data_IF_061576650966
#
_entry.id   IF_061576650966
#
_cell.length_a   1.000
_cell.length_b   1.000
_cell.length_c   1.000
_cell.angle_alpha   90.00
_cell.angle_beta   90.00
_cell.angle_gamma   90.00
#
_symmetry.space_group_name_H-M   'P 1'
#
loop_
_entity.id
_entity.type
_entity.pdbx_description
1 polymer ?
#
# COMPACT_ATOMS: atom_id res chain seq x y z
N UNK A 1 -5.98 -4.97 11.08
CA UNK A 1 -4.18 -5.22 10.52
C UNK A 1 -3.71 -4.01 10.03
N UNK A 2 -2.35 -3.56 10.01
CA UNK A 2 -1.92 -2.43 9.60
C UNK A 2 -0.70 -3.07 8.56
N UNK A 3 -0.81 -2.46 7.14
CA UNK A 3 -0.10 -3.00 6.27
C UNK A 3 0.61 -1.75 5.27
N UNK A 4 1.84 -1.94 5.79
CA UNK A 4 2.94 -0.76 5.00
C UNK A 4 3.20 -1.09 3.84
N UNK A 5 3.53 -0.31 2.78
CA UNK A 5 3.93 -0.74 1.27
C UNK A 5 4.25 0.01 0.37
N UNK A 6 6.06 0.00 0.64
CA UNK A 6 6.92 0.79 0.91
C UNK A 6 8.25 -0.12 -0.60
N UNK A 7 9.19 1.00 -0.70
CA UNK A 7 10.75 0.08 -1.26
C UNK A 7 11.56 1.10 -0.99
N UNK A 8 12.84 0.20 -0.10
CA UNK A 8 13.43 1.64 0.81
C UNK A 8 14.40 2.46 0.47
N UNK A 9 14.79 1.91 -1.13
CA UNK A 9 15.71 2.77 -2.25
C UNK A 9 15.50 3.16 -2.97
N UNK A 10 14.13 2.87 -3.61
CA UNK A 10 14.03 3.23 -4.86
C UNK A 10 12.45 3.98 -5.00
N UNK A 11 12.42 5.21 -5.85
CA UNK A 11 10.95 5.73 -6.60
C UNK A 11 10.83 5.12 -7.61
N UNK A 12 9.38 5.31 -8.06
CA UNK A 12 9.03 4.86 -9.30
C UNK A 12 9.03 3.51 -9.65
N UNK A 13 9.20 2.26 -8.81
CA UNK A 13 8.87 0.62 -8.56
C UNK A 13 7.60 0.45 -8.35
N UNK A 14 6.53 1.19 -8.40
CA UNK A 14 5.24 0.93 -8.32
C UNK A 14 4.47 0.37 -7.12
N UNK A 15 5.58 1.35 -6.12
CA UNK A 15 4.73 1.18 -4.79
C UNK A 15 3.26 1.36 -4.21
N UNK A 16 3.06 2.47 -4.48
CA UNK A 16 1.29 3.21 -5.14
C UNK A 16 0.55 1.94 -5.56
N UNK A 17 0.99 2.02 -6.65
CA UNK A 17 0.10 0.97 -7.77
C UNK A 17 0.11 -0.82 -7.03
N UNK A 18 1.39 -0.79 -6.07
CA UNK A 18 1.03 -2.15 -4.94
C UNK A 18 0.47 -2.07 -4.07
N UNK A 19 -0.26 -0.66 -3.35
CA UNK A 19 -0.95 -0.40 -2.37
C UNK A 19 -2.29 -0.83 -2.81
N UNK A 20 -2.98 0.31 -4.21
CA UNK A 20 -3.88 0.11 -4.70
C UNK A 20 -4.52 -1.43 -5.18
N UNK A 21 -3.58 -1.97 -5.63
CA UNK A 21 -4.23 -3.57 -6.15
C UNK A 21 -4.26 -4.06 -4.96
N UNK A 22 -4.03 -3.77 -3.83
CA UNK A 22 -3.60 -4.98 -2.73
C UNK A 22 -4.94 -4.31 -1.97
N UNK A 23 -5.10 -3.04 -1.86
CA UNK A 23 -6.61 -2.72 -0.93
C UNK A 23 -7.53 -3.16 -2.20
N UNK A 24 -7.54 -2.60 -3.30
CA UNK A 24 -8.64 -3.55 -4.55
C UNK A 24 -9.14 -4.85 -4.21
N UNK A 25 -7.75 -5.65 -4.28
CA UNK A 25 -7.74 -7.37 -4.18
C UNK A 25 -8.57 -8.01 -2.39
N UNK A 26 -8.04 -7.07 -1.58
CA UNK A 26 -8.69 -7.30 -0.48
C UNK A 26 -10.33 -6.69 0.12
N UNK A 27 -10.43 -5.81 -0.70
CA UNK A 27 -12.08 -5.09 -0.68
C UNK A 27 -12.88 -6.37 -1.33
N UNK A 28 -12.16 -6.93 -2.37
CA UNK A 28 -13.16 -8.07 -3.55
C UNK A 28 -13.35 -9.03 -3.20
N UNK A 29 -12.33 -9.68 -1.60
CA UNK A 29 -12.76 -10.55 -0.43
C UNK A 29 -13.74 -10.42 0.78
N UNK A 30 -14.06 -9.04 0.04
CA UNK A 30 -15.54 -8.51 0.86
C UNK A 30 -14.65 -7.48 2.32
N UNK A 31 -13.45 -7.31 2.04
CA UNK A 31 -12.99 -7.13 3.73
C UNK A 31 -12.64 -5.40 3.99
N UNK A 32 -13.36 -4.52 4.77
CA UNK A 32 -13.37 -3.02 5.02
C UNK A 32 -12.00 -2.88 5.18
N UNK A 33 -11.52 -2.06 4.30
CA UNK A 33 -10.42 -2.06 3.77
C UNK A 33 -10.28 0.29 4.14
N UNK A 34 -9.23 0.02 4.36
CA UNK A 34 -8.48 1.78 4.37
C UNK A 34 -7.33 1.61 3.71
N UNK A 35 -7.71 2.61 2.38
CA UNK A 35 -6.29 3.04 1.98
C UNK A 35 -5.71 4.34 2.19
N UNK A 36 -4.55 4.77 2.29
CA UNK A 36 -3.73 6.05 2.64
C UNK A 36 -2.62 6.19 2.27
N UNK A 37 -2.01 7.23 1.88
CA UNK A 37 -0.68 7.26 1.69
C UNK A 37 -0.09 8.18 3.29
N UNK A 38 1.53 8.19 3.02
CA UNK A 38 1.91 8.87 4.72
C UNK A 38 2.19 10.33 4.24
N UNK A 39 2.67 10.47 2.57
CA UNK A 39 3.30 11.89 2.65
C UNK A 39 1.90 13.09 2.18
N UNK A 40 2.32 14.10 2.80
CA UNK A 40 0.89 14.75 3.19
C UNK A 40 0.48 15.91 1.71
N UNK A 41 0.95 15.56 0.95
CA UNK A 41 0.95 16.14 -0.57
C UNK A 41 0.93 15.24 -1.61
N UNK A 42 0.69 13.76 -1.65
CA UNK A 42 0.03 12.78 -2.55
C UNK A 42 -0.72 13.05 -3.59
N UNK A 43 -1.10 13.30 -4.54
CA UNK A 43 -2.53 13.01 -5.30
C UNK A 43 -1.99 12.07 -6.28
N UNK A 44 -1.43 11.01 -6.12
CA UNK A 44 -1.55 9.56 -6.09
C UNK A 44 -2.76 8.83 -6.44
N UNK A 45 -3.62 8.95 -5.40
CA UNK A 45 -4.73 8.09 -5.52
C UNK A 45 -6.02 8.62 -6.54
N UNK A 46 -5.75 10.33 -6.08
CA UNK A 46 -6.67 10.87 -6.76
C UNK A 46 -6.69 10.60 -8.50
N UNK A 47 -5.14 10.88 -8.82
CA UNK A 47 -4.95 10.67 -9.76
C UNK A 47 -5.25 9.31 -10.86
N UNK A 48 -4.84 8.04 -10.15
CA UNK A 48 -5.00 7.19 -10.05
C UNK A 48 -6.67 6.33 -10.85
N UNK A 49 -7.31 6.98 -9.42
CA UNK A 49 -8.35 6.63 -9.75
C UNK A 49 -9.78 7.90 -10.43
N UNK A 50 -9.07 8.44 -10.19
CA UNK A 50 -9.87 9.74 -10.94
C UNK A 50 -11.11 10.10 -9.87
N UNK A 51 -10.33 10.51 -8.63
CA UNK A 51 -11.53 10.42 -7.60
C UNK A 51 -11.52 12.34 -7.92
N UNK A 52 -12.49 13.09 -7.87
CA UNK A 52 -12.77 14.55 -7.73
C UNK A 52 -12.47 14.95 -6.17
N UNK A 53 -12.01 16.27 -6.41
CA UNK A 53 -11.64 17.02 -5.27
C UNK A 53 -13.19 16.83 -3.95
N UNK A 54 -13.11 16.97 -2.83
CA UNK A 54 -13.78 17.95 -1.79
C UNK A 54 -14.83 18.53 -2.70
N UNK A 55 -16.13 18.02 -2.66
CA UNK A 55 -16.90 19.40 -3.31
C UNK A 55 -17.97 19.83 -1.74
N UNK A 56 -17.72 18.79 -0.89
CA UNK A 56 -18.02 19.15 0.63
C UNK A 56 -17.38 20.31 1.61
N UNK A 57 -17.47 21.10 1.91
CA UNK A 57 -16.31 21.67 2.92
C UNK A 57 -16.26 20.90 4.35
N UNK A 58 -17.60 20.25 4.70
CA UNK A 58 -17.10 19.45 6.11
C UNK A 58 -16.94 18.66 6.22
N UNK A 59 -16.60 17.70 5.18
CA UNK A 59 -15.88 16.53 5.06
C UNK A 59 -14.62 16.61 4.18
N UNK A 60 -13.47 17.43 4.59
CA UNK A 60 -12.47 17.49 4.44
C UNK A 60 -11.43 16.82 4.98
N UNK A 61 -9.86 16.63 4.91
CA UNK A 61 -9.07 16.19 5.45
C UNK A 61 -8.56 17.55 6.84
N UNK A 62 -8.86 18.37 6.69
CA UNK A 62 -8.53 19.61 7.53
C UNK A 62 -9.49 20.15 8.33
N UNK A 63 -10.75 19.71 7.81
CA UNK A 63 -11.95 19.60 8.94
C UNK A 63 -11.80 18.28 10.15
N UNK A 64 -11.88 17.41 9.20
CA UNK A 64 -11.35 15.82 10.18
C UNK A 64 -10.32 16.18 11.43
N UNK A 65 -9.01 16.61 10.99
CA UNK A 65 -7.78 17.10 11.87
C UNK A 65 -8.73 18.36 12.78
N UNK A 66 -9.05 19.15 12.43
CA UNK A 66 -9.72 20.00 13.59
C UNK A 66 -10.37 19.12 14.48
N UNK A 67 -11.61 18.45 13.85
CA UNK A 67 -12.59 17.52 14.99
C UNK A 67 -11.69 16.77 15.98
N UNK A 68 -10.72 16.17 15.32
CA UNK A 68 -10.08 15.29 16.31
C UNK A 68 -9.22 15.80 17.17
N UNK A 69 -8.08 17.34 16.76
CA UNK A 69 -7.86 18.03 17.92
C UNK A 69 -9.09 18.75 19.18
N UNK A 70 -10.60 18.61 18.73
CA UNK A 70 -11.67 19.32 19.93
C UNK A 70 -12.12 17.98 20.22
N UNK A 71 -11.54 16.66 19.54
CA UNK A 71 -12.02 15.33 20.60
C UNK A 71 -13.74 14.99 19.92
N UNK A 72 -13.92 16.07 19.10
CA UNK A 72 -15.68 16.00 18.59
C UNK A 72 -15.54 14.49 17.54
N UNK A 73 -14.58 13.86 17.27
CA UNK A 73 -14.88 12.86 16.40
C UNK A 73 -14.72 11.31 16.48
N UNK A 74 -15.27 10.52 16.59
CA UNK A 74 -15.21 9.11 16.80
C UNK A 74 -14.38 8.39 15.84
N UNK A 75 -14.10 7.49 16.02
CA UNK A 75 -12.84 6.37 15.04
C UNK A 75 -13.91 5.69 14.05
N UNK A 76 -15.15 5.42 13.84
CA UNK A 76 -16.03 5.01 12.98
C UNK A 76 -16.78 5.98 12.60
N UNK A 77 -16.16 6.98 12.77
CA UNK A 77 -16.96 8.14 11.32
C UNK A 77 -15.91 8.62 10.37
N UNK A 78 -14.38 8.19 10.66
CA UNK A 78 -13.58 8.52 9.99
C UNK A 78 -14.07 8.22 8.24
N UNK A 79 -15.20 7.26 8.00
CA UNK A 79 -15.50 7.09 6.57
C UNK A 79 -15.80 8.27 5.77
N UNK A 80 -16.89 9.04 6.72
CA UNK A 80 -17.16 10.34 6.12
C UNK A 80 -16.76 11.06 5.45
N UNK A 81 -14.88 11.27 5.86
CA UNK A 81 -13.70 12.12 5.65
C UNK A 81 -13.45 11.53 4.57
N UNK A 82 -13.52 9.97 3.97
CA UNK A 82 -12.87 9.43 3.15
C UNK A 82 -13.76 9.40 1.36
N UNK A 83 -13.00 9.05 0.35
CA UNK A 83 -13.51 8.84 -0.40
C UNK A 83 -13.45 7.03 -1.14
N UNK A 84 -15.16 7.01 -1.31
CA UNK A 84 -15.62 5.37 -1.01
C UNK A 84 -15.66 5.15 -2.31
N UNK A 85 -14.55 3.67 -2.59
CA UNK A 85 -14.61 3.49 -3.80
C UNK A 85 -15.79 2.10 -4.63
N UNK A 86 -16.32 1.42 -3.25
CA UNK A 86 -17.50 0.62 -2.92
C UNK A 86 -17.30 0.34 -1.75
N UNK A 87 -18.15 -0.42 -1.29
CA UNK A 87 -18.63 -0.72 -0.30
C UNK A 87 -17.52 -1.25 0.98
N UNK A 88 -16.42 -1.56 0.59
CA UNK A 88 -15.36 -2.42 1.26
C UNK A 88 -14.13 -1.81 1.11
N UNK A 89 -13.85 -0.60 -0.11
CA UNK A 89 -12.86 0.51 -0.03
C UNK A 89 -12.71 1.44 0.29
N UNK A 90 -12.56 2.29 1.39
CA UNK A 90 -11.98 3.85 1.28
C UNK A 90 -10.88 4.36 1.10
N UNK A 91 -10.62 5.20 0.71
CA UNK A 91 -9.61 6.16 0.38
C UNK A 91 -9.51 7.40 0.97
N UNK A 92 -8.46 7.48 1.74
CA UNK A 92 -7.93 8.76 2.46
C UNK A 92 -7.11 9.75 1.55
N UNK A 93 -8.05 10.75 0.92
CA UNK A 93 -7.14 11.26 0.44
C UNK A 93 -6.71 12.94 1.10
N UNK A 94 -5.88 13.57 0.60
CA UNK A 94 -5.63 15.04 1.35
C UNK A 94 -5.54 16.00 0.37
N UNK A 95 -6.26 15.92 -0.59
CA UNK A 95 -6.03 16.38 -1.84
C UNK A 95 -6.38 18.20 -1.14
N UNK A 96 -6.24 18.80 -0.40
CA UNK A 96 -6.36 20.24 0.83
C UNK A 96 -5.16 20.93 0.60
N UNK A 97 -5.26 22.04 -0.22
CA UNK A 97 -3.65 22.90 -0.26
C UNK A 97 -2.95 23.22 1.09
N UNK A 98 -3.97 22.74 2.30
CA UNK A 98 -3.54 23.91 3.80
C UNK A 98 -3.06 22.26 4.80
N UNK A 99 -3.05 20.98 4.04
CA UNK A 99 -3.21 20.06 4.76
C UNK A 99 -1.20 20.08 5.14
N UNK A 100 -0.89 19.91 6.80
CA UNK A 100 0.49 20.09 6.79
C UNK A 100 1.28 18.37 7.54
N UNK A 101 2.43 18.47 7.21
CA UNK A 101 2.65 17.05 7.87
C UNK A 101 2.45 17.30 9.57
N UNK A 102 2.35 18.12 9.96
CA UNK A 102 1.88 18.12 11.26
C UNK A 102 0.43 17.56 11.39
N UNK A 103 -0.48 17.94 10.67
CA UNK A 103 -2.20 17.28 10.43
C UNK A 103 -1.84 15.83 9.83
N UNK A 104 -1.21 15.29 8.96
CA UNK A 104 -0.51 14.11 8.88
C UNK A 104 -0.12 13.27 9.92
N UNK A 105 0.32 13.93 10.67
CA UNK A 105 1.14 12.84 11.76
C UNK A 105 0.37 13.00 12.90
N UNK A 106 -1.04 13.80 13.21
CA UNK A 106 -1.83 13.71 14.11
C UNK A 106 -3.13 13.02 13.28
N UNK A 107 -3.06 12.29 12.28
CA UNK A 107 -4.05 11.70 11.58
C UNK A 107 -3.66 10.53 11.90
N UNK A 108 -2.13 9.72 11.12
CA UNK A 108 -1.55 8.91 11.51
C UNK A 108 -2.08 8.34 12.95
N UNK A 109 -1.44 9.23 13.65
CA UNK A 109 -1.50 8.71 15.25
C UNK A 109 -3.23 8.19 15.55
N UNK A 110 -4.16 9.13 15.06
CA UNK A 110 -5.39 8.73 14.92
C UNK A 110 -5.27 7.58 15.03
N UNK A 111 -5.35 7.23 13.64
CA UNK A 111 -5.98 5.87 12.63
C UNK A 111 -5.21 4.97 13.34
N UNK A 112 -3.84 4.90 13.82
CA UNK A 112 -3.40 3.88 14.56
C UNK A 112 -3.83 3.46 16.21
N UNK A 113 -4.27 4.26 16.88
CA UNK A 113 -4.49 4.34 18.27
C UNK A 113 -5.96 4.15 18.25
N UNK A 114 -7.03 4.34 17.02
CA UNK A 114 -8.28 4.33 17.70
C UNK A 114 -8.82 2.93 17.10
N UNK A 115 -9.80 2.59 17.32
CA UNK A 115 -10.53 1.30 16.96
C UNK A 115 -11.56 1.86 16.07
N UNK A 116 -11.22 1.30 14.80
CA UNK A 116 -11.68 1.90 13.67
C UNK A 116 -12.27 0.54 12.57
N UNK A 117 -13.05 1.16 12.19
CA UNK A 117 -14.22 -0.07 11.25
C UNK A 117 -13.39 -1.05 10.27
N UNK A 118 -12.08 -0.63 10.34
CA UNK A 118 -11.55 -1.14 8.92
C UNK A 118 -10.30 -2.56 9.80
N UNK A 119 -10.86 -3.51 8.99
CA UNK A 119 -10.11 -4.56 9.19
C UNK A 119 -8.59 -4.83 8.20
N UNK A 120 -8.34 -4.10 7.58
CA UNK A 120 -6.95 -3.39 6.95
C UNK A 120 -6.87 -2.06 6.80
N UNK A 121 -6.06 -1.47 7.05
CA UNK A 121 -5.34 -0.20 6.67
C UNK A 121 -3.87 -0.29 6.26
N UNK A 122 -4.40 0.40 4.62
CA UNK A 122 -3.18 -0.12 3.81
C UNK A 122 -2.58 1.43 3.65
N UNK A 123 -1.12 1.46 4.26
CA UNK A 123 -0.39 2.94 4.18
C UNK A 123 0.37 2.57 2.73
N UNK A 124 0.17 3.10 1.92
CA UNK A 124 1.37 3.79 1.10
C UNK A 124 2.67 4.75 1.72
N UNK A 125 4.09 4.38 0.94
CA UNK A 125 4.75 4.53 1.87
C UNK A 125 5.76 5.44 0.57
N UNK A 126 5.56 5.54 -0.33
CA UNK A 126 6.22 5.76 -1.49
C UNK A 126 7.21 7.02 -1.53
N UNK A 127 8.07 7.34 -0.85
CA UNK A 127 8.85 8.60 -0.93
C UNK A 127 10.18 8.20 0.25
N UNK A 128 10.06 9.17 1.05
CA UNK A 128 11.24 8.82 2.18
C UNK A 128 10.54 8.35 3.34
N UNK A 129 10.95 6.70 3.25
CA UNK A 129 10.69 6.26 4.55
C UNK A 129 11.56 6.59 5.85
N UNK A 130 12.22 7.73 6.01
CA UNK A 130 13.04 7.96 7.30
C UNK A 130 12.04 8.84 7.91
N UNK A 131 10.65 9.59 6.97
CA UNK A 131 10.05 9.98 7.65
C UNK A 131 9.56 10.29 9.31
N UNK A 132 9.06 11.24 10.12
CA UNK A 132 8.82 10.74 11.08
C UNK A 132 7.60 9.75 11.26
N UNK A 133 6.62 10.49 10.58
CA UNK A 133 5.56 9.50 9.91
C UNK A 133 5.56 7.87 9.46
N UNK A 134 6.10 8.35 8.56
CA UNK A 134 6.49 6.69 7.87
C UNK A 134 6.87 5.62 9.32
N UNK A 135 8.38 5.91 9.83
CA UNK A 135 8.97 5.61 10.71
C UNK A 135 7.58 4.90 12.14
N UNK A 136 6.69 6.26 11.90
CA UNK A 136 5.88 5.58 12.95
C UNK A 136 4.73 4.48 12.73
N UNK A 137 4.18 5.08 10.97
CA UNK A 137 3.40 4.13 10.56
C UNK A 137 4.14 2.54 10.47
N UNK A 138 5.79 2.08 10.40
CA UNK A 138 6.40 1.42 10.27
C UNK A 138 6.21 0.68 12.13
N UNK A 139 6.84 0.88 12.28
CA UNK A 139 7.18 0.94 13.82
C UNK A 139 5.35 0.06 14.42
N UNK A 140 4.61 0.53 13.89
CA UNK A 140 3.09 -0.32 14.57
C UNK A 140 2.68 -1.25 13.21
N UNK A 141 3.30 -1.17 12.08
CA UNK A 141 2.97 -2.30 10.94
C UNK A 141 2.96 -3.56 11.35
N UNK A 142 1.58 -4.26 11.28
CA UNK A 142 1.94 -5.99 11.19
C UNK A 142 2.66 -6.81 10.26
N UNK A 143 2.06 -6.06 8.69
CA UNK A 143 2.83 -6.76 7.42
C UNK A 143 3.48 -5.20 6.89
N UNK A 144 4.79 -5.79 6.08
CA UNK A 144 5.18 -5.39 5.00
C UNK A 144 5.26 -5.71 3.87
N UNK A 145 5.06 -4.95 2.72
CA UNK A 145 4.87 -5.25 1.59
C UNK A 145 5.96 -4.45 1.21
N UNK A 146 7.51 -5.42 0.49
CA UNK A 146 8.59 -4.78 0.07
C UNK A 146 8.52 -4.27 -1.03
N UNK A 147 8.48 -3.72 -2.06
CA UNK A 147 8.67 -3.39 -3.57
C UNK A 147 9.93 -3.86 -3.64
N UNK A 148 10.50 -4.47 -4.76
CA UNK A 148 11.28 -4.88 -5.74
C UNK A 148 11.71 -5.00 -7.15
N UNK A 149 12.73 -4.40 -7.67
CA UNK A 149 12.33 -4.79 -8.88
C UNK A 149 13.12 -5.65 -9.60
N UNK A 150 13.03 -6.39 -10.57
CA UNK A 150 13.65 -7.61 -11.27
C UNK A 150 14.86 -6.58 -12.49
N UNK A 151 14.58 -5.36 -12.05
CA UNK A 151 16.19 -4.32 -12.65
C UNK A 151 17.68 -5.24 -11.99
N UNK A 152 18.31 -5.19 -12.30
CA UNK A 152 19.76 -5.91 -12.15
C UNK A 152 20.44 -4.73 -11.16
N UNK A 153 19.79 -2.83 -11.27
CA UNK A 153 20.66 -1.98 -10.66
C UNK A 153 19.96 -1.71 -9.63
N UNK A 154 18.41 -2.02 -9.42
CA UNK A 154 17.50 -1.98 -8.23
C UNK A 154 18.12 -2.98 -7.61
N UNK A 155 18.36 -4.46 -8.13
CA UNK A 155 18.87 -5.46 -7.13
C UNK A 155 20.08 -5.13 -6.41
N UNK A 156 21.26 -4.57 -7.23
CA UNK A 156 21.85 -4.27 -6.32
C UNK A 156 22.12 -3.49 -5.24
N UNK A 157 21.29 -2.36 -5.64
CA UNK A 157 21.33 -1.31 -4.68
C UNK A 157 20.34 -1.91 -3.09
N UNK A 158 19.27 -2.80 -3.73
CA UNK A 158 18.86 -3.66 -2.63
C UNK A 158 19.81 -4.17 -1.70
N UNK A 159 20.54 -5.02 -2.65
CA UNK A 159 21.64 -5.70 -1.27
C UNK A 159 22.80 -4.91 -0.71
N UNK A 160 23.21 -3.32 -1.09
CA UNK A 160 24.01 -2.55 -0.89
C UNK A 160 23.61 -2.03 0.54
N UNK A 161 22.07 -1.37 0.50
CA UNK A 161 20.84 -1.41 1.82
C UNK A 161 20.64 -2.28 2.69
N UNK A 162 21.17 -3.36 2.41
CA UNK A 162 20.26 -4.79 3.15
C UNK A 162 20.48 -4.22 4.60
N UNK A 163 20.89 -3.59 5.29
CA UNK A 163 21.23 -3.37 6.71
C UNK A 163 20.01 -2.57 7.26
N UNK A 164 20.05 -1.61 6.44
CA UNK A 164 18.69 -0.74 6.96
C UNK A 164 17.78 -1.11 6.47
N UNK A 165 17.13 -2.46 5.34
CA UNK A 165 15.94 -2.72 5.18
C UNK A 165 15.98 -4.13 6.20
N UNK A 166 16.54 -5.10 6.44
CA UNK A 166 16.79 -5.57 7.85
C UNK A 166 16.77 -5.52 9.10
N UNK A 167 16.72 -3.84 9.62
CA UNK A 167 16.49 -2.89 10.70
C UNK A 167 15.46 -2.88 10.42
N UNK A 168 15.09 -2.17 9.38
CA UNK A 168 13.35 -1.80 8.84
C UNK A 168 12.43 -2.61 9.00
N UNK A 169 12.13 -3.93 8.56
CA UNK A 169 11.90 -4.82 9.19
C UNK A 169 11.99 -5.77 9.83
N UNK A 170 12.80 -5.63 10.99
CA UNK A 170 13.11 -6.18 11.87
C UNK A 170 11.93 -6.93 13.06
N UNK A 171 11.46 -7.51 13.11
CA UNK A 171 10.06 -8.37 13.97
C UNK A 171 8.87 -8.47 13.35
N UNK A 172 9.17 -7.81 12.09
CA UNK A 172 7.80 -7.76 11.25
C UNK A 172 7.83 -8.91 9.81
N UNK A 173 6.53 -9.10 10.01
CA UNK A 173 5.65 -9.77 8.51
C UNK A 173 6.02 -9.49 7.39
N UNK A 174 7.30 -9.56 6.42
CA UNK A 174 7.67 -9.71 5.32
C UNK A 174 7.13 -10.14 4.26
N UNK A 175 6.38 -9.69 3.08
CA UNK A 175 5.84 -9.86 1.74
C UNK A 175 7.18 -9.09 0.59
N UNK A 176 7.50 -9.96 0.01
CA UNK A 176 7.97 -9.44 -1.35
C UNK A 176 7.62 -9.31 -2.57
N UNK A 177 7.39 -8.11 -2.85
CA UNK A 177 6.60 -8.21 -4.32
C UNK A 177 7.47 -7.47 -5.83
N UNK A 178 7.10 -8.08 -6.39
CA UNK A 178 8.10 -7.41 -7.94
C UNK A 178 7.09 -6.96 -8.55
N UNK A 179 6.86 -5.74 -8.31
CA UNK A 179 5.63 -4.92 -9.32
C UNK A 179 6.79 -4.27 -10.88
N UNK A 180 6.02 -4.74 -11.80
CA UNK A 180 6.12 -4.24 -12.95
C UNK A 180 7.24 -5.41 -13.49
N UNK A 181 6.68 -6.61 -13.08
CA UNK A 181 7.41 -8.25 -13.30
C UNK A 181 7.45 -8.38 -14.75
N UNK A 182 8.55 -8.49 -15.42
CA UNK A 182 8.37 -8.94 -17.08
C UNK A 182 9.42 -10.32 -17.05
N UNK A 183 8.92 -11.48 -17.41
CA UNK A 183 9.76 -12.85 -17.43
C UNK A 183 10.60 -12.67 -18.57
N UNK A 184 10.75 -11.56 -19.48
CA UNK A 184 11.72 -11.54 -20.40
C UNK A 184 13.35 -10.49 -20.26
N UNK A 185 12.85 -9.72 -18.85
CA UNK A 185 13.77 -9.44 -18.33
C UNK A 185 14.49 -10.16 -17.39
N UNK A 186 14.10 -11.02 -16.59
CA UNK A 186 14.72 -11.79 -15.76
C UNK A 186 13.73 -12.89 -15.11
N UNK A 187 14.35 -14.15 -14.77
CA UNK A 187 13.24 -14.98 -13.93
C UNK A 187 13.58 -14.87 -12.60
N UNK A 188 12.00 -14.87 -11.44
CA UNK A 188 11.97 -14.68 -10.63
C UNK A 188 13.17 -15.46 -9.35
N UNK A 189 13.64 -16.81 -9.88
CA UNK A 189 14.66 -17.76 -9.23
C UNK A 189 16.00 -17.11 -8.96
N UNK A 190 16.27 -16.17 -10.54
CA UNK A 190 17.16 -15.41 -10.48
C UNK A 190 17.25 -14.12 -9.19
N UNK A 191 16.53 -13.15 -9.70
CA UNK A 191 16.12 -12.35 -8.74
C UNK A 191 16.03 -12.96 -7.07
N UNK A 192 15.60 -13.51 -7.04
CA UNK A 192 15.59 -14.51 -5.15
C UNK A 192 17.34 -14.47 -5.11
N UNK A 193 17.73 -15.21 -6.26
CA UNK A 193 19.39 -14.73 -6.03
C UNK A 193 20.32 -13.94 -5.29
N UNK A 194 19.43 -12.87 -6.61
CA UNK A 194 20.80 -11.61 -6.50
C UNK A 194 20.14 -11.03 -5.10
N UNK A 195 18.72 -11.37 -4.26
CA UNK A 195 18.44 -10.54 -3.50
C UNK A 195 18.89 -11.06 -1.86
N UNK A 196 19.75 -12.55 -2.46
CA UNK A 196 19.89 -12.68 -1.11
C UNK A 196 18.87 -13.61 -0.66
N UNK A 197 17.75 -13.66 -0.73
CA UNK A 197 16.36 -14.03 -0.14
C UNK A 197 16.06 -15.57 -0.23
N UNK A 198 15.32 -15.96 0.98
CA UNK A 198 15.16 -17.43 0.91
C UNK A 198 13.83 -17.33 0.97
N UNK A 199 12.89 -16.57 0.41
CA UNK A 199 11.53 -16.49 0.04
C UNK A 199 10.80 -15.98 -0.68
N UNK A 200 9.41 -16.54 -1.21
CA UNK A 200 8.79 -16.35 -2.47
C UNK A 200 8.73 -14.84 -2.80
N UNK A 201 9.09 -14.34 -3.80
CA UNK A 201 8.44 -13.30 -4.29
C UNK A 201 6.72 -13.17 -5.28
N UNK A 202 6.01 -12.29 -4.44
CA UNK A 202 5.03 -11.87 -5.71
C UNK A 202 5.28 -11.19 -6.59
N UNK A 203 4.25 -11.54 -7.15
CA UNK A 203 4.69 -10.55 -8.56
C UNK A 203 3.11 -9.98 -9.10
N UNK A 204 3.51 -8.33 -9.11
CA UNK A 204 2.30 -7.90 -10.07
C UNK A 204 2.80 -7.47 -11.80
N UNK A 205 2.73 -8.17 -12.74
CA UNK A 205 3.02 -8.18 -13.92
C UNK A 205 3.03 -7.00 -14.90
N UNK A 206 3.95 -6.26 -15.47
CA UNK A 206 4.35 -5.28 -16.54
C UNK A 206 2.96 -5.38 -17.20
N UNK A 207 2.21 -4.35 -17.17
CA UNK A 207 0.91 -4.26 -18.17
C UNK A 207 0.95 -2.90 -18.28
N UNK A 208 0.57 -2.70 -20.07
CA UNK A 208 0.50 -1.36 -20.43
C UNK A 208 -0.91 -0.64 -20.30
N UNK A 209 -1.33 -1.63 -19.51
CA UNK A 209 -3.06 -1.18 -19.60
C UNK A 209 -3.02 -0.22 -18.16
N UNK A 210 -2.09 -1.47 -17.30
CA UNK A 210 -2.16 -0.81 -15.64
C UNK A 210 -1.39 1.04 -15.86
N UNK A 211 -0.32 1.29 -16.77
CA UNK A 211 0.04 2.19 -17.21
C UNK A 211 -1.06 3.71 -17.99
N UNK A 212 -1.92 2.87 -18.68
CA UNK A 212 -2.74 3.56 -19.20
C UNK A 212 -4.19 3.98 -18.29
N UNK A 213 -3.98 3.38 -16.76
CA UNK A 213 -5.46 3.62 -16.18
C UNK A 213 -5.30 4.48 -15.29
N UNK A 214 -3.73 4.41 -14.67
CA UNK A 214 -2.92 5.37 -13.91
C UNK A 214 -3.44 6.75 -14.42
N UNK A 215 -2.76 6.60 -15.92
CA UNK A 215 -2.68 8.57 -16.40
C UNK A 215 -4.44 8.80 -16.46
N UNK A 216 -4.99 8.20 -16.76
CA UNK A 216 -6.29 8.71 -17.35
C UNK A 216 -7.14 7.95 -15.84
N UNK A 217 -7.38 8.37 -14.71
CA UNK A 217 -8.03 7.85 -13.54
C UNK A 217 -8.66 6.81 -13.85
N UNK A 218 -8.35 5.92 -14.70
CA UNK A 218 -9.61 4.68 -14.44
C UNK A 218 -8.32 3.33 -13.93
N UNK A 219 -8.04 3.04 -12.85
CA UNK A 219 -7.00 2.24 -11.96
C UNK A 219 -8.46 0.84 -11.70
N UNK A 220 -9.08 1.88 -11.00
CA UNK A 220 -10.76 0.94 -10.48
C UNK A 220 -11.31 0.62 -12.00
N UNK A 221 -11.48 1.25 -12.64
CA UNK A 221 -12.43 0.38 -13.77
C UNK A 221 -11.39 -0.40 -14.72
N UNK A 222 -10.25 -0.51 -14.61
CA UNK A 222 -9.36 -1.44 -15.02
C UNK A 222 -9.15 -2.97 -14.59
N UNK A 223 -9.39 -2.47 -13.02
CA UNK A 223 -9.45 -3.77 -12.23
C UNK A 223 -11.02 -4.43 -11.99
N UNK A 224 -11.95 -3.82 -12.22
CA UNK A 224 -13.46 -4.00 -12.59
C UNK A 224 -13.38 -4.85 -13.97
N UNK A 225 -12.62 -4.61 -14.89
CA UNK A 225 -12.09 -5.72 -16.35
C UNK A 225 -11.82 -6.78 -15.79
N UNK A 226 -10.89 -6.65 -15.45
CA UNK A 226 -10.13 -7.63 -15.04
C UNK A 226 -10.65 -9.04 -14.02
N UNK A 227 -11.78 -8.68 -13.73
CA UNK A 227 -12.56 -9.10 -12.45
C UNK A 227 -13.44 -9.66 -13.50
N UNK A 228 -13.93 -9.31 -14.64
CA UNK A 228 -14.85 -9.65 -16.07
C UNK A 228 -14.25 -10.58 -16.94
N UNK A 229 -12.98 -11.13 -16.21
CA UNK A 229 -12.02 -11.54 -17.28
C UNK A 229 -11.46 -11.27 -18.65
N UNK A 230 -11.84 -9.92 -18.81
CA UNK A 230 -10.88 -9.09 -19.62
C UNK A 230 -9.45 -10.13 -20.13
N UNK A 231 -9.19 -10.22 -21.13
CA UNK A 231 -7.94 -10.94 -21.47
C UNK A 231 -6.87 -9.92 -21.39
N UNK A 232 -6.69 -8.47 -21.56
CA UNK A 232 -5.97 -7.82 -21.86
C UNK A 232 -5.62 -7.32 -20.13
N UNK A 233 -6.19 -7.62 -19.41
CA UNK A 233 -5.90 -6.61 -17.81
C UNK A 233 -6.21 -8.36 -16.45
N UNK A 234 -6.76 -9.30 -17.19
CA UNK A 234 -7.49 -10.23 -16.18
C UNK A 234 -5.85 -11.03 -15.51
N UNK A 235 -4.42 -10.64 -15.79
CA UNK A 235 -3.14 -11.34 -14.79
C UNK A 235 -3.42 -10.34 -14.18
N UNK A 236 -3.34 -8.92 -14.04
CA UNK A 236 -2.98 -8.25 -13.15
C UNK A 236 -4.09 -8.33 -12.35
N UNK A 237 -5.16 -8.34 -12.17
CA UNK A 237 -6.66 -8.71 -11.54
C UNK A 237 -5.88 -10.13 -10.92
N UNK A 238 -5.43 -11.35 -10.93
CA UNK A 238 -5.19 -12.39 -10.72
C UNK A 238 -3.73 -12.20 -9.91
N UNK A 239 -2.95 -10.97 -10.00
CA UNK A 239 -1.67 -11.07 -9.25
C UNK A 239 -2.00 -10.53 -8.42
N UNK A 240 -3.08 -9.18 -8.04
CA UNK A 240 -3.71 -8.56 -7.02
C UNK A 240 -4.12 -9.57 -6.24
N UNK A 241 -5.54 -10.58 -6.97
CA UNK A 241 -6.01 -11.47 -5.32
C UNK A 241 -4.70 -12.72 -5.24
N UNK A 242 -4.24 -12.80 -5.46
CA UNK A 242 -2.76 -13.66 -5.21
C UNK A 242 -2.28 -13.33 -4.16
N UNK A 243 -2.18 -12.14 -4.71
CA UNK A 243 -1.20 -10.66 -3.22
C UNK A 243 -2.06 -10.37 -1.81
N UNK A 244 -3.34 -10.18 -2.54
CA UNK A 244 -4.54 -10.13 -0.97
C UNK A 244 -4.74 -11.02 -0.60
N UNK A 245 -4.64 -12.57 -1.09
CA UNK A 245 -4.83 -13.78 -0.39
C UNK A 245 -3.31 -13.90 0.70
N UNK A 246 -2.61 -13.73 0.18
CA UNK A 246 -1.28 -14.06 0.72
C UNK A 246 -1.46 -13.06 2.24
N UNK A 247 -1.57 -11.86 1.99
CA UNK A 247 -2.12 -10.94 2.81
C UNK A 247 -2.85 -11.01 4.48
N UNK A 248 -4.31 -11.89 3.80
CA UNK A 248 -5.17 -12.48 4.48
C UNK A 248 -4.60 -13.48 5.29
N UNK A 249 -3.66 -14.30 4.52
CA UNK A 249 -3.39 -15.69 5.37
C UNK A 249 -2.47 -15.53 6.33
N UNK A 250 -0.87 -13.80 5.90
CA UNK A 250 -0.31 -13.67 7.16
C UNK A 250 -1.07 -13.02 8.00
N UNK A 251 -2.41 -12.71 7.83
CA UNK A 251 -3.35 -12.08 9.40
C UNK A 251 -3.74 -13.27 10.01
N UNK A 252 -3.91 -14.05 9.47
CA UNK A 252 -4.45 -15.26 10.18
C UNK A 252 -3.56 -16.11 11.20
N UNK A 253 -2.16 -15.62 10.60
CA UNK A 253 -0.96 -16.46 11.08
C UNK A 253 0.10 -15.40 12.35
N UNK A 254 -0.49 -14.56 12.03
CA UNK A 254 0.30 -13.36 13.05
C UNK A 254 -0.85 -13.39 14.12
N UNK A 255 -2.31 -13.59 13.87
CA UNK A 255 -3.24 -13.92 14.57
C UNK A 255 -2.90 -15.29 15.84
N UNK A 256 -2.58 -16.33 15.39
CA UNK A 256 -2.47 -17.25 15.75
C UNK A 256 -1.02 -17.51 16.38
N UNK A 257 0.27 -16.66 16.49
CA UNK A 257 1.16 -15.98 17.60
C UNK A 257 1.98 -17.04 16.27
N UNK A 258 2.20 -17.58 15.18
CA UNK A 258 3.16 -17.94 14.61
C UNK A 258 4.61 -16.58 13.95
N UNK A 259 5.29 -16.81 14.99
CA UNK A 259 6.40 -16.14 14.84
C UNK A 259 6.86 -16.40 13.15
N UNK A 260 6.76 -14.85 12.61
CA UNK A 260 7.24 -15.13 11.21
C UNK A 260 8.37 -15.36 11.14
N UNK A 261 9.45 -16.29 10.78
CA UNK A 261 10.76 -16.19 9.66
C UNK A 261 10.40 -14.94 8.90
N UNK A 262 11.38 -13.63 9.65
CA UNK A 262 11.85 -12.42 8.87
C UNK A 262 12.67 -13.08 7.28
N UNK A 263 12.37 -12.29 6.44
CA UNK A 263 12.91 -11.85 5.68
C UNK A 263 14.38 -12.21 5.95
N UNK A 264 15.15 -13.54 5.56
CA UNK A 264 16.33 -13.79 5.74
C UNK A 264 17.29 -13.38 4.58
N UNK A 265 17.68 -12.05 4.58
CA UNK A 265 18.63 -11.92 3.54
C UNK A 265 20.11 -12.46 3.50
N UNK A 266 20.53 -13.24 2.83
CA UNK A 266 21.65 -14.13 3.30
C UNK A 266 22.85 -12.76 2.36
#
# INVERSE_FOLDING_TARGET
MIISVLSPHARNIGVTTTAMLTAMGLADFKRKVLLTHVEPRSLAFELYLGLKAYEDKTSTPSQLVKLMREGAIKAEEIGDFCKTINDYLDVFTNNATNFSSEDMGELIRFLLTSSTPYEYMVFDIDGDSSSKEAQFVLGKSDLILLNVSNSYLEAAKFVENKDFIMKLCAGKKVILVCNGYDSKIGKLKDLSKKLGVDTSIFVIRRNAWVAWACNNGKLGYLFSQGRMKDPDVYDIYKDSMTLASAVSKAKVAIAKGKRSKGVTIR
#
